data_IF_369564543702
#
_entry.id   IF_369564543702
#
_cell.length_a   1.000
_cell.length_b   1.000
_cell.length_c   1.000
_cell.angle_alpha   90.00
_cell.angle_beta   90.00
_cell.angle_gamma   90.00
#
_symmetry.space_group_name_H-M   'P 1'
#
loop_
_entity.id
_entity.type
_entity.pdbx_description
1 polymer ?
#
# COMPACT_ATOMS: atom_id res chain seq x y z
N UNK A 1 19.45 3.30 0.15
CA UNK A 1 20.55 3.79 1.57
C UNK A 1 20.16 3.62 2.71
N UNK A 2 20.72 3.22 3.32
CA UNK A 2 20.12 3.62 5.07
C UNK A 2 20.59 5.05 5.13
N UNK A 3 19.28 5.67 5.72
CA UNK A 3 19.23 7.25 5.99
C UNK A 3 20.21 7.34 7.18
N UNK A 4 21.54 8.04 6.90
CA UNK A 4 22.70 7.42 7.63
C UNK A 4 22.59 8.71 8.96
N UNK A 5 21.62 9.26 8.97
CA UNK A 5 21.18 10.70 10.00
C UNK A 5 20.47 9.84 11.13
N UNK A 6 21.28 9.88 12.43
CA UNK A 6 21.00 9.10 13.21
C UNK A 6 20.71 10.32 14.22
N UNK A 7 18.91 10.03 14.79
CA UNK A 7 18.52 10.50 15.55
C UNK A 7 18.48 10.45 17.09
N UNK A 8 19.21 8.95 17.56
CA UNK A 8 18.94 8.44 18.98
C UNK A 8 19.10 8.98 20.18
N UNK A 9 20.53 10.08 19.51
CA UNK A 9 20.82 10.95 20.49
C UNK A 9 19.78 11.81 21.00
N UNK A 10 18.58 12.61 20.09
CA UNK A 10 17.73 13.44 20.11
C UNK A 10 16.37 12.61 20.58
N UNK A 11 16.12 11.34 20.37
CA UNK A 11 14.93 10.48 21.11
C UNK A 11 15.46 10.24 22.33
N UNK A 12 16.83 9.97 22.82
CA UNK A 12 17.08 9.99 24.20
C UNK A 12 17.18 11.13 25.17
N UNK A 13 17.15 12.23 24.47
CA UNK A 13 16.92 13.85 24.78
C UNK A 13 15.58 13.65 25.31
N UNK A 14 14.68 13.26 24.44
CA UNK A 14 13.24 13.59 24.69
C UNK A 14 12.52 12.98 25.76
N UNK A 15 13.24 12.06 26.08
CA UNK A 15 12.80 11.10 27.72
C UNK A 15 13.13 12.15 28.89
N UNK A 16 13.47 12.98 28.61
CA UNK A 16 13.58 14.21 30.34
C UNK A 16 11.90 15.13 30.20
N UNK A 17 11.49 15.04 31.80
CA UNK A 17 10.63 15.50 31.67
C UNK A 17 10.03 16.31 31.04
N UNK A 18 11.47 17.76 30.80
CA UNK A 18 10.52 19.00 30.43
C UNK A 18 10.53 18.63 28.90
N UNK A 19 11.03 18.04 28.27
CA UNK A 19 10.39 17.52 26.65
C UNK A 19 8.93 16.70 26.32
N UNK A 20 9.43 15.70 27.35
CA UNK A 20 8.15 14.93 27.50
C UNK A 20 6.75 15.08 27.73
N UNK A 21 6.84 16.11 28.39
CA UNK A 21 5.03 16.32 28.67
C UNK A 21 4.56 17.43 27.08
N UNK A 22 5.61 18.21 26.58
CA UNK A 22 5.52 19.12 25.92
C UNK A 22 5.42 17.97 24.04
N UNK A 23 6.18 16.77 24.14
CA UNK A 23 5.80 15.94 23.00
C UNK A 23 4.58 15.20 23.31
N UNK A 24 3.71 15.04 24.53
CA UNK A 24 3.08 14.57 25.16
C UNK A 24 1.77 15.38 24.19
N UNK A 25 1.64 17.08 24.38
CA UNK A 25 0.91 17.45 23.75
C UNK A 25 0.77 17.16 22.08
N UNK A 26 1.95 17.52 21.29
CA UNK A 26 1.73 17.09 20.12
C UNK A 26 1.51 16.03 19.54
N UNK A 27 1.43 14.56 20.39
CA UNK A 27 1.10 13.39 20.13
C UNK A 27 -0.07 13.32 20.06
N UNK A 28 -0.69 13.94 21.14
CA UNK A 28 -2.47 13.78 21.33
C UNK A 28 -2.92 14.93 20.14
N UNK A 29 -2.14 15.82 19.71
CA UNK A 29 -2.60 16.48 18.02
C UNK A 29 -3.02 15.93 17.42
N UNK A 30 -2.04 14.88 17.31
CA UNK A 30 -1.60 13.77 15.96
C UNK A 30 -2.82 12.29 16.32
N UNK A 31 -2.55 12.23 17.44
CA UNK A 31 -3.65 10.83 17.64
C UNK A 31 -5.14 10.76 19.04
N UNK A 32 -4.85 12.06 19.36
CA UNK A 32 -6.05 11.68 20.92
C UNK A 32 -7.62 11.91 19.78
N UNK A 33 -7.49 12.43 19.04
CA UNK A 33 -9.23 12.56 18.10
C UNK A 33 -9.32 10.60 17.50
N UNK A 34 -8.33 10.26 17.18
CA UNK A 34 -8.13 8.70 16.94
C UNK A 34 -8.34 7.94 18.37
N UNK A 35 -7.74 8.03 18.74
CA UNK A 35 -7.95 7.00 20.55
C UNK A 35 -8.84 7.30 20.81
N UNK A 36 -9.46 8.48 21.18
CA UNK A 36 -10.26 9.14 22.29
C UNK A 36 -11.69 8.71 21.80
N UNK A 37 -11.90 8.28 20.75
CA UNK A 37 -13.56 7.66 20.68
C UNK A 37 -14.17 6.63 20.61
N UNK A 38 -12.77 5.61 21.58
CA UNK A 38 -13.00 4.10 21.31
C UNK A 38 -11.88 3.43 22.14
N UNK A 39 -11.38 3.63 23.52
CA UNK A 39 -10.61 3.46 24.20
C UNK A 39 -9.43 2.64 23.46
N UNK A 40 -8.87 3.03 22.97
CA UNK A 40 -7.96 2.43 21.82
C UNK A 40 -6.62 2.52 22.17
N UNK A 41 -5.85 2.04 22.27
CA UNK A 41 -4.32 2.47 22.67
C UNK A 41 -3.56 2.80 21.48
N UNK A 42 -2.61 3.49 21.30
CA UNK A 42 -1.73 3.72 19.91
C UNK A 42 -1.37 2.80 19.36
N UNK A 43 -0.38 1.31 20.13
CA UNK A 43 0.19 0.47 19.94
C UNK A 43 -0.79 -0.54 19.17
N UNK A 44 -2.09 -0.94 19.85
CA UNK A 44 -3.34 -1.37 18.74
C UNK A 44 -3.73 -0.93 17.99
N UNK A 45 -2.99 0.16 17.22
CA UNK A 45 -2.96 0.75 15.61
C UNK A 45 -2.42 -0.54 14.92
N UNK A 46 -1.00 -0.90 15.71
CA UNK A 46 -0.27 -1.65 14.96
C UNK A 46 -1.14 -3.13 14.25
N UNK A 47 -1.56 -3.85 15.09
CA UNK A 47 -2.55 -5.16 14.66
C UNK A 47 -3.32 -4.72 13.51
N UNK A 48 -3.74 -3.45 13.67
CA UNK A 48 -5.03 -3.02 12.31
C UNK A 48 -3.61 -2.61 11.35
N UNK A 49 -3.14 -1.80 11.76
CA UNK A 49 -2.27 -1.03 10.25
C UNK A 49 -1.03 -1.58 10.05
N UNK A 50 -0.28 -2.46 10.91
CA UNK A 50 0.81 -3.04 11.01
C UNK A 50 2.36 -2.10 11.29
N UNK A 51 2.80 -2.64 11.80
CA UNK A 51 4.34 -2.04 12.63
C UNK A 51 4.95 -1.01 11.84
N UNK A 52 5.41 -0.86 10.70
CA UNK A 52 5.82 0.09 9.98
C UNK A 52 5.10 0.99 9.48
N UNK A 53 3.74 1.03 9.75
CA UNK A 53 3.37 2.47 9.33
C UNK A 53 2.70 3.02 10.76
N UNK A 54 2.43 2.56 11.53
CA UNK A 54 2.81 2.99 12.90
C UNK A 54 3.89 4.04 13.47
N UNK A 55 5.19 3.02 13.10
CA UNK A 55 6.67 3.29 12.97
C UNK A 55 6.53 4.97 12.45
N UNK A 56 6.12 4.53 11.01
CA UNK A 56 6.01 6.13 9.89
C UNK A 56 4.82 6.78 10.89
N UNK A 57 3.94 6.97 11.38
CA UNK A 57 3.12 7.89 12.38
C UNK A 57 3.67 8.97 13.09
N UNK A 58 4.47 7.70 14.25
CA UNK A 58 4.95 8.33 15.47
C UNK A 58 6.19 9.17 14.77
N UNK A 59 6.69 8.46 13.74
CA UNK A 59 7.61 9.67 12.75
C UNK A 59 7.63 10.85 12.94
N UNK A 60 6.05 10.99 12.26
CA UNK A 60 5.50 12.24 11.90
C UNK A 60 5.19 13.12 12.84
N UNK A 61 4.84 12.34 14.01
CA UNK A 61 4.27 13.15 15.11
C UNK A 61 5.50 14.05 15.87
N UNK A 62 6.90 12.69 16.13
CA UNK A 62 8.03 13.47 16.34
C UNK A 62 8.71 14.18 15.33
N UNK A 63 8.59 14.04 14.57
CA UNK A 63 9.44 14.96 13.60
C UNK A 63 8.80 16.58 13.37
N UNK A 64 7.01 16.85 13.73
CA UNK A 64 6.25 17.70 14.02
C UNK A 64 6.95 18.14 15.57
N UNK A 65 7.19 17.77 16.53
CA UNK A 65 7.39 18.28 17.23
C UNK A 65 8.69 18.89 17.53
N UNK A 66 9.86 18.51 16.87
CA UNK A 66 10.87 18.59 16.53
C UNK A 66 10.88 20.42 16.16
N UNK A 67 9.79 20.56 15.34
CA UNK A 67 9.99 21.96 14.72
C UNK A 67 8.89 23.07 15.90
N UNK A 68 8.21 23.11 16.69
CA UNK A 68 7.54 23.66 17.60
C UNK A 68 8.17 24.27 18.34
N UNK A 69 7.75 25.54 18.37
CA UNK A 69 8.49 26.36 19.93
C UNK A 69 7.07 26.50 21.14
N UNK A 70 8.00 26.36 22.40
CA UNK A 70 6.83 25.77 23.88
C UNK A 70 7.50 27.04 24.27
N UNK A 71 6.76 27.17 25.70
CA UNK A 71 6.71 28.38 26.43
C UNK A 71 8.07 27.79 27.54
N UNK A 72 8.78 28.70 27.70
CA UNK A 72 10.12 28.96 28.21
C UNK A 72 11.21 28.78 27.24
N UNK A 73 12.70 28.86 27.79
CA UNK A 73 14.28 28.98 27.58
C UNK A 73 14.86 27.90 27.82
N UNK A 74 15.46 27.11 26.91
CA UNK A 74 15.22 26.91 25.41
C UNK A 74 13.54 26.85 25.11
N UNK A 75 13.04 27.69 23.88
CA UNK A 75 11.88 27.13 23.45
C UNK A 75 12.03 26.01 22.56
N UNK A 76 12.43 25.34 22.03
CA UNK A 76 12.65 24.14 21.34
C UNK A 76 13.89 23.33 21.90
N UNK A 77 13.28 22.03 21.53
CA UNK A 77 14.63 21.23 21.46
C UNK A 77 15.42 20.20 20.38
N UNK A 78 15.19 20.70 19.22
CA UNK A 78 16.37 20.62 19.31
C UNK A 78 17.64 22.08 19.05
N UNK A 79 17.17 22.68 19.35
CA UNK A 79 18.19 23.87 19.82
C UNK A 79 18.90 23.78 20.98
N UNK A 80 18.07 23.57 22.12
CA UNK A 80 18.44 23.12 23.40
C UNK A 80 19.59 21.91 23.28
N UNK A 81 18.78 20.77 22.91
CA UNK A 81 19.72 19.69 22.29
C UNK A 81 21.40 19.85 21.38
N UNK A 82 21.04 20.38 20.61
CA UNK A 82 22.26 20.87 20.11
C UNK A 82 23.70 21.40 20.45
N UNK A 83 22.66 22.58 21.46
CA UNK A 83 23.81 23.71 22.60
C UNK A 83 24.13 22.57 23.38
N UNK A 84 23.18 21.95 24.71
CA UNK A 84 24.55 20.45 25.09
C UNK A 84 25.00 19.68 24.42
N UNK A 85 24.52 19.16 23.80
CA UNK A 85 24.63 17.93 23.22
C UNK A 85 25.29 17.71 21.49
N UNK A 86 25.20 18.34 21.24
CA UNK A 86 25.56 18.85 19.46
C UNK A 86 27.32 18.69 19.24
N UNK A 87 28.19 18.66 20.27
CA UNK A 87 29.51 18.32 20.28
C UNK A 87 30.07 16.73 19.51
N UNK A 88 28.99 15.84 20.71
CA UNK A 88 28.95 14.64 20.46
C UNK A 88 28.11 13.81 18.68
N UNK A 89 27.77 14.87 18.05
CA UNK A 89 27.14 14.41 16.41
C UNK A 89 28.61 14.76 15.75
N UNK A 90 27.54 14.05 14.66
CA UNK A 90 28.76 14.48 13.41
C UNK A 90 28.35 15.92 12.90
N UNK A 91 28.97 16.35 12.00
CA UNK A 91 29.02 17.41 11.16
C UNK A 91 27.16 17.52 10.27
N UNK A 92 27.13 16.33 9.97
CA UNK A 92 25.96 16.10 9.13
C UNK A 92 25.00 15.52 9.45
N UNK A 93 25.02 15.12 10.88
CA UNK A 93 23.26 14.82 11.65
C UNK A 93 23.25 16.29 12.07
N UNK A 94 24.18 16.94 12.90
CA UNK A 94 24.06 18.33 12.94
C UNK A 94 23.21 19.37 12.10
N UNK A 95 23.69 18.93 10.84
CA UNK A 95 23.33 19.96 9.98
C UNK A 95 22.05 19.32 9.62
N UNK A 96 21.64 18.13 9.17
CA UNK A 96 20.02 17.69 9.12
C UNK A 96 18.87 17.94 10.45
N UNK A 97 19.87 17.80 11.83
CA UNK A 97 18.45 18.18 13.01
C UNK A 97 18.25 19.69 12.51
N UNK A 98 18.90 20.97 12.51
CA UNK A 98 19.10 22.00 11.90
C UNK A 98 18.08 21.99 10.94
N UNK A 99 18.19 21.24 10.10
CA UNK A 99 17.16 21.54 8.62
C UNK A 99 15.81 21.00 9.21
N UNK A 100 15.56 19.78 9.65
CA UNK A 100 14.43 19.56 10.09
C UNK A 100 13.88 20.13 11.23
N UNK A 101 14.46 21.28 12.12
CA UNK A 101 13.87 22.13 13.11
C UNK A 101 12.77 23.18 11.87
N UNK A 102 13.26 23.54 10.92
CA UNK A 102 12.69 24.72 9.95
C UNK A 102 11.88 24.10 8.80
N UNK A 103 11.29 22.73 9.05
CA UNK A 103 10.97 22.13 7.66
C UNK A 103 9.71 22.18 8.34
N UNK A 104 8.78 21.65 7.38
CA UNK A 104 7.23 21.47 7.22
C UNK A 104 6.93 20.32 6.22
N UNK A 105 5.84 19.46 7.02
CA UNK A 105 5.09 18.91 6.53
C UNK A 105 4.41 19.26 5.20
N UNK A 106 3.89 18.62 4.18
CA UNK A 106 3.45 19.37 2.55
C UNK A 106 2.81 18.33 2.47
N UNK A 107 2.26 18.05 1.43
CA UNK A 107 1.81 17.32 0.00
C UNK A 107 2.71 17.34 -1.20
N UNK A 108 3.12 16.13 -1.64
CA UNK A 108 3.48 16.23 -2.88
C UNK A 108 3.43 15.47 -4.09
N UNK A 109 2.81 16.07 -5.09
CA UNK A 109 2.97 14.66 -6.01
C UNK A 109 4.15 14.67 -7.05
N UNK A 110 4.29 13.02 -7.06
CA UNK A 110 5.34 12.41 -7.22
C UNK A 110 5.92 12.33 -8.69
N UNK A 111 7.05 12.79 -9.23
CA UNK A 111 7.52 12.64 -11.06
C UNK A 111 8.55 12.04 -11.01
N UNK A 112 9.22 11.69 -12.39
CA UNK A 112 10.82 11.45 -12.98
C UNK A 112 11.13 10.49 -11.67
N UNK A 113 10.82 9.31 -11.22
CA UNK A 113 11.16 8.78 -10.02
C UNK A 113 12.52 7.98 -10.85
N UNK A 114 13.67 7.79 -10.24
CA UNK A 114 14.38 6.89 -10.76
C UNK A 114 14.91 5.56 -9.48
N UNK A 115 14.42 4.51 -9.82
CA UNK A 115 14.34 3.65 -8.67
C UNK A 115 15.98 3.23 -7.84
N UNK A 116 15.63 3.37 -6.85
CA UNK A 116 17.02 3.38 -5.42
C UNK A 116 17.87 5.04 -5.70
N UNK A 117 17.87 6.16 -6.46
CA UNK A 117 17.94 7.51 -6.30
C UNK A 117 17.50 8.69 -6.06
N UNK A 118 16.43 8.97 -7.16
CA UNK A 118 15.74 9.84 -6.82
C UNK A 118 14.20 10.19 -7.12
N UNK A 119 13.50 11.04 -6.76
CA UNK A 119 12.15 11.73 -7.51
C UNK A 119 12.45 13.25 -7.57
N UNK A 120 11.30 13.89 -8.21
CA UNK A 120 10.60 14.78 -8.01
C UNK A 120 9.56 15.04 -7.53
N UNK A 121 9.62 16.07 -6.74
CA UNK A 121 8.57 16.05 -6.05
C UNK A 121 7.72 17.56 -6.04
N UNK A 122 6.56 18.09 -6.43
CA UNK A 122 5.98 19.34 -6.69
C UNK A 122 5.40 19.27 -5.54
N UNK A 123 5.20 19.97 -4.79
CA UNK A 123 4.74 20.41 -4.04
C UNK A 123 2.64 20.86 -3.97
N UNK A 124 1.99 20.68 -3.63
CA UNK A 124 0.16 20.70 -3.96
C UNK A 124 -0.18 22.13 -3.15
N UNK A 125 0.60 22.09 -1.94
CA UNK A 125 0.19 23.48 -1.39
C UNK A 125 0.52 24.58 -1.22
N UNK A 126 1.86 24.63 -1.43
CA UNK A 126 2.98 25.87 -1.68
C UNK A 126 2.82 26.30 -2.90
N UNK A 127 2.26 25.12 -3.87
CA UNK A 127 2.64 25.03 -5.63
C UNK A 127 4.39 25.10 -5.68
N UNK A 128 4.58 25.81 -7.04
CA UNK A 128 5.97 25.85 -7.49
C UNK A 128 6.67 25.02 -8.25
N UNK A 129 8.00 25.10 -8.55
CA UNK A 129 8.63 24.23 -9.49
C UNK A 129 8.77 22.71 -8.90
N UNK A 130 8.68 21.40 -9.33
CA UNK A 130 9.00 20.48 -8.61
C UNK A 130 10.55 20.59 -7.93
N UNK A 131 10.96 19.78 -6.94
CA UNK A 131 12.12 19.56 -6.11
C UNK A 131 12.51 18.07 -6.56
N UNK A 132 13.98 18.28 -6.64
CA UNK A 132 14.66 17.63 -6.94
C UNK A 132 14.96 17.14 -5.60
N UNK A 133 14.20 15.76 -5.20
CA UNK A 133 15.12 14.80 -3.87
C UNK A 133 15.51 13.41 -3.82
N UNK A 134 16.56 13.48 -3.28
CA UNK A 134 17.72 12.91 -3.25
C UNK A 134 17.11 11.18 -2.28
N UNK A 135 16.71 10.13 -2.64
CA UNK A 135 15.77 8.91 -1.95
C UNK A 135 15.84 7.62 -2.21
N UNK A 136 16.30 6.73 -1.98
CA UNK A 136 17.00 5.22 -2.37
C UNK A 136 15.96 4.27 -1.97
N UNK A 137 15.24 4.43 -0.70
CA UNK A 137 14.20 3.15 -0.55
C UNK A 137 12.74 3.47 -0.94
N UNK A 138 11.89 4.55 -0.85
CA UNK A 138 10.84 5.10 -1.16
C UNK A 138 10.46 5.10 -2.53
N UNK A 139 11.76 5.37 -3.20
CA UNK A 139 12.04 5.20 -4.94
C UNK A 139 11.22 3.97 -5.43
N UNK A 140 11.82 3.04 -4.49
CA UNK A 140 11.66 1.59 -5.23
C UNK A 140 10.59 1.08 -4.86
N UNK A 141 9.35 2.04 -4.23
CA UNK A 141 8.02 1.28 -4.16
C UNK A 141 6.83 2.18 -5.32
N UNK A 142 7.42 3.92 -5.05
CA UNK A 142 7.10 4.84 -5.27
C UNK A 142 6.72 5.18 -7.03
N UNK A 143 5.78 5.34 -7.72
CA UNK A 143 5.31 5.96 -9.20
C UNK A 143 5.26 7.12 -9.34
N UNK A 144 5.70 7.12 -10.47
CA UNK A 144 4.77 8.76 -10.85
C UNK A 144 3.35 8.47 -10.49
N UNK A 145 3.45 10.11 -10.58
CA UNK A 145 1.87 10.65 -10.02
C UNK A 145 1.24 10.03 -8.80
N UNK A 146 2.32 9.15 -7.84
CA UNK A 146 1.84 8.90 -6.36
C UNK A 146 1.98 9.98 -5.21
N UNK A 147 0.57 10.75 -4.84
CA UNK A 147 1.03 11.51 -4.00
C UNK A 147 1.40 10.90 -2.52
N UNK A 148 2.49 12.04 -1.92
CA UNK A 148 3.26 11.83 -0.45
C UNK A 148 2.70 12.70 0.71
N UNK A 149 2.17 13.04 1.84
CA UNK A 149 2.81 13.48 2.61
C UNK A 149 3.90 13.54 3.36
N UNK A 150 5.34 14.72 3.19
CA UNK A 150 6.61 14.08 3.88
C UNK A 150 7.05 15.22 4.05
N UNK A 151 8.37 15.58 4.44
CA UNK A 151 9.05 16.68 4.90
C UNK A 151 10.26 16.30 3.89
N UNK A 152 10.47 17.85 3.38
CA UNK A 152 11.55 17.49 2.57
C UNK A 152 12.77 18.46 3.47
N UNK A 153 13.79 17.86 3.34
CA UNK A 153 14.80 18.47 4.04
C UNK A 153 16.28 19.21 3.65
N UNK A 154 16.74 20.40 3.43
CA UNK A 154 17.44 20.59 2.54
C UNK A 154 19.03 19.96 3.11
N UNK A 155 20.25 19.25 2.86
CA UNK A 155 20.95 19.13 3.85
C UNK A 155 22.14 18.68 2.50
N UNK A 156 23.38 20.17 3.42
CA UNK A 156 24.48 19.77 2.51
C UNK A 156 24.27 20.25 0.63
N UNK A 157 23.22 20.93 0.48
CA UNK A 157 22.92 20.98 -0.78
C UNK A 157 22.26 20.33 -1.72
N UNK A 158 21.54 18.93 -1.10
CA UNK A 158 20.62 18.07 -1.39
C UNK A 158 19.48 17.95 -0.04
N UNK A 159 18.43 18.02 -1.70
CA UNK A 159 17.06 17.82 -0.62
C UNK A 159 16.84 16.12 -0.45
N UNK A 160 16.41 15.92 0.81
CA UNK A 160 15.99 14.68 0.94
C UNK A 160 14.80 14.59 1.59
N UNK A 161 13.89 13.25 1.50
CA UNK A 161 12.70 13.10 2.54
C UNK A 161 13.34 12.65 4.04
N UNK A 162 12.35 13.66 5.05
CA UNK A 162 12.26 12.71 6.20
C UNK A 162 12.23 11.64 6.40
N UNK A 163 12.01 11.33 8.06
CA UNK A 163 11.46 9.57 8.32
C UNK A 163 9.99 9.60 7.94
N UNK A 164 9.49 10.65 8.50
CA UNK A 164 7.85 10.39 8.31
C UNK A 164 7.10 10.63 6.96
N UNK A 165 6.49 9.68 6.16
CA UNK A 165 6.24 9.94 4.54
C UNK A 165 4.97 8.81 4.57
N UNK A 166 4.16 9.52 4.54
CA UNK A 166 2.55 8.79 4.48
C UNK A 166 2.10 8.60 2.47
N UNK A 167 1.98 7.52 1.96
CA UNK A 167 1.69 7.47 0.55
C UNK A 167 -0.26 8.01 0.29
N UNK A 168 -0.39 8.72 0.05
CA UNK A 168 -1.98 9.43 0.00
C UNK A 168 -2.43 8.86 -0.85
N UNK A 169 -3.69 8.51 -0.82
CA UNK A 169 -4.83 7.92 -1.96
C UNK A 169 -5.70 9.39 -2.03
N UNK A 170 -6.16 9.08 -3.54
CA UNK A 170 -7.03 10.52 -3.47
C UNK A 170 -8.44 10.62 -2.73
N UNK A 171 -8.78 9.67 -2.51
CA UNK A 171 -9.80 10.09 -1.47
C UNK A 171 -9.13 11.16 0.03
N UNK A 172 -8.29 10.33 0.26
CA UNK A 172 -7.00 11.19 1.47
C UNK A 172 -6.89 12.51 1.46
N UNK A 173 -6.38 12.58 -0.44
CA UNK A 173 -6.11 13.88 -0.72
C UNK A 173 -6.95 14.69 -0.38
N UNK A 174 -8.49 14.67 -1.43
CA UNK A 174 -9.77 15.33 -1.46
C UNK A 174 -9.72 15.74 -0.38
N UNK A 175 -9.90 14.84 1.23
CA UNK A 175 -10.18 15.21 2.63
C UNK A 175 -9.41 15.92 2.97
N UNK A 176 -7.79 15.92 3.04
CA UNK A 176 -7.26 16.67 2.91
C UNK A 176 -7.43 18.63 2.42
N UNK A 177 -7.81 18.55 1.43
CA UNK A 177 -7.91 19.78 0.78
C UNK A 177 -9.12 20.25 1.61
N UNK A 178 -10.30 19.59 1.54
CA UNK A 178 -11.34 20.06 2.45
C UNK A 178 -11.25 20.58 3.67
N UNK A 179 -10.19 19.58 4.14
CA UNK A 179 -9.67 20.37 5.95
C UNK A 179 -9.31 21.50 5.76
N UNK A 180 -8.46 21.48 4.82
CA UNK A 180 -7.71 23.22 4.81
C UNK A 180 -8.65 24.05 4.27
N UNK A 181 -9.44 23.62 3.49
CA UNK A 181 -10.29 24.29 3.12
C UNK A 181 -11.66 24.77 4.46
N UNK A 182 -11.36 24.70 5.14
CA UNK A 182 -12.37 24.71 6.20
C UNK A 182 -11.74 25.58 7.38
N UNK A 183 -10.42 25.40 7.31
CA UNK A 183 -9.51 26.36 8.16
C UNK A 183 -9.14 27.61 7.71
N UNK A 184 -8.24 27.47 6.11
CA UNK A 184 -8.15 28.67 5.78
C UNK A 184 -8.70 29.32 4.79
N UNK A 185 -9.74 28.70 4.31
CA UNK A 185 -10.57 29.23 3.03
C UNK A 185 -11.48 30.63 3.36
N UNK A 186 -11.64 31.15 2.77
CA UNK A 186 -12.74 32.26 2.54
C UNK A 186 -14.35 31.09 2.71
N UNK A 187 -15.13 31.95 3.41
CA UNK A 187 -16.22 31.31 3.12
C UNK A 187 -16.77 31.46 1.37
N UNK A 188 -17.28 29.85 1.18
CA UNK A 188 -17.64 29.66 -0.37
C UNK A 188 -16.35 29.51 -1.49
N UNK A 189 -14.83 29.51 -0.80
CA UNK A 189 -13.80 29.58 -1.49
C UNK A 189 -13.98 27.90 -2.06
N UNK A 190 -13.92 27.80 -3.41
CA UNK A 190 -13.31 26.33 -4.31
C UNK A 190 -11.51 25.83 -4.25
N UNK A 191 -10.83 27.20 -4.05
CA UNK A 191 -9.35 27.01 -4.12
C UNK A 191 -8.57 27.44 -2.73
N UNK A 192 -7.64 26.65 -2.54
CA UNK A 192 -6.96 27.19 -1.57
C UNK A 192 -6.05 27.80 -1.80
N UNK A 193 -5.75 29.42 -0.84
CA UNK A 193 -4.76 29.96 -1.24
C UNK A 193 -3.60 28.95 -1.02
N UNK A 194 -1.81 29.82 -1.44
CA UNK A 194 -0.90 29.09 -1.72
C UNK A 194 -0.68 29.47 -0.38
N UNK A 195 -0.30 27.74 0.67
CA UNK A 195 -0.24 27.89 1.79
C UNK A 195 1.59 28.60 1.93
N UNK A 196 1.36 28.91 3.53
CA UNK A 196 2.60 29.86 3.88
C UNK A 196 3.13 28.37 5.02
N UNK A 197 4.60 28.24 5.53
CA UNK A 197 5.25 27.37 6.15
C UNK A 197 4.81 27.30 7.45
N UNK A 198 4.25 28.81 8.02
CA UNK A 198 3.46 29.24 9.57
C UNK A 198 2.03 28.07 9.60
N UNK A 199 1.21 28.38 8.23
CA UNK A 199 0.12 27.25 8.28
C UNK A 199 -0.36 26.33 7.78
N UNK A 200 1.24 25.37 7.38
CA UNK A 200 1.60 24.17 7.39
C UNK A 200 2.16 23.67 8.72
N UNK A 201 3.20 24.48 9.53
CA UNK A 201 3.10 23.94 10.79
C UNK A 201 1.88 24.04 11.84
N UNK A 202 0.88 25.08 11.45
CA UNK A 202 -0.16 24.76 12.56
C UNK A 202 -0.80 23.64 12.17
N UNK A 203 -0.84 22.85 11.02
CA UNK A 203 -1.39 22.13 10.61
C UNK A 203 -1.13 20.86 10.40
N UNK A 204 -0.20 20.48 10.82
CA UNK A 204 0.98 19.18 10.37
C UNK A 204 -0.20 17.73 10.93
N UNK A 205 -0.72 17.91 12.08
CA UNK A 205 -1.56 16.78 12.51
C UNK A 205 -2.77 16.04 11.68
N UNK A 206 -3.13 17.22 10.82
CA UNK A 206 -4.05 17.38 9.76
C UNK A 206 -3.84 16.03 8.86
N UNK A 207 -2.36 16.07 8.66
CA UNK A 207 -2.20 14.80 7.56
C UNK A 207 -2.20 13.98 8.12
N UNK A 208 -1.49 13.39 9.63
CA UNK A 208 -1.89 12.01 10.08
C UNK A 208 -3.12 11.88 10.17
N UNK A 209 -4.35 12.58 10.75
CA UNK A 209 -5.43 12.00 10.75
C UNK A 209 -5.92 11.88 9.83
N UNK A 210 -5.90 12.81 8.64
CA UNK A 210 -6.72 12.29 7.10
C UNK A 210 -5.92 11.01 6.69
N UNK A 211 -4.63 10.73 6.99
CA UNK A 211 -4.17 9.64 6.51
C UNK A 211 -4.56 8.40 7.67
N UNK A 212 -4.78 8.80 8.50
CA UNK A 212 -5.20 7.29 9.44
C UNK A 212 -7.11 7.05 9.19
N UNK A 213 -7.33 7.82 9.65
CA UNK A 213 -8.77 7.48 8.77
C UNK A 213 -8.78 7.21 7.93
N UNK A 214 -8.30 7.40 6.53
CA UNK A 214 -8.45 6.87 5.00
C UNK A 214 -7.96 5.55 5.27
N UNK A 215 -7.24 4.89 6.08
CA UNK A 215 -6.02 3.65 6.40
C UNK A 215 -7.28 2.76 7.16
N UNK A 216 -7.92 3.20 8.23
CA UNK A 216 -9.13 2.59 9.14
C UNK A 216 -10.15 2.31 8.25
N UNK A 217 -10.56 3.49 7.38
CA UNK A 217 -11.66 3.13 6.51
C UNK A 217 -11.79 1.91 5.66
N UNK A 218 -10.39 2.20 4.91
CA UNK A 218 -10.46 1.13 3.98
C UNK A 218 -10.28 -0.80 4.64
N UNK A 219 -9.23 -0.74 6.20
CA UNK A 219 -9.38 -1.78 6.78
C UNK A 219 -10.99 -2.58 6.92
N UNK A 220 -11.34 -1.46 7.52
CA UNK A 220 -13.20 -2.03 8.42
C UNK A 220 -14.27 -2.29 6.69
N UNK A 221 -14.07 -0.91 5.58
CA UNK A 221 -14.68 -1.72 4.31
C UNK A 221 -14.05 -2.73 3.47
N UNK A 222 -13.23 -3.07 3.70
CA UNK A 222 -12.78 -4.75 3.03
C UNK A 222 -13.90 -5.45 2.79
N UNK A 223 -13.97 -6.02 1.98
CA UNK A 223 -14.62 -6.73 1.18
C UNK A 223 -14.82 -8.06 2.19
N UNK A 224 -15.69 -8.67 2.76
CA UNK A 224 -15.50 -10.47 3.19
C UNK A 224 -15.14 -11.40 2.12
N UNK A 225 -14.28 -11.84 1.99
CA UNK A 225 -13.62 -12.34 1.23
C UNK A 225 -14.83 -13.97 1.47
N UNK A 226 -15.70 -14.84 0.50
CA UNK A 226 -16.01 -15.76 1.25
C UNK A 226 -15.64 -17.47 -0.24
N UNK A 227 -15.58 -18.30 0.35
CA UNK A 227 -15.62 -19.16 -0.85
C UNK A 227 -16.86 -19.59 -1.50
N UNK A 228 -16.90 -20.18 -2.23
CA UNK A 228 -17.75 -20.52 -3.65
C UNK A 228 -19.48 -21.21 -2.80
N UNK A 229 -19.26 -21.49 -1.67
CA UNK A 229 -19.95 -22.47 -0.38
C UNK A 229 -20.63 -21.01 0.26
N UNK A 230 -19.74 -20.11 0.14
CA UNK A 230 -20.29 -19.01 1.39
C UNK A 230 -19.30 -18.74 2.46
N UNK A 231 -18.20 -19.95 2.62
CA UNK A 231 -17.45 -19.83 4.33
C UNK A 231 -16.72 -18.49 3.91
N UNK A 232 -16.27 -18.52 5.24
CA UNK A 232 -14.78 -17.26 5.33
C UNK A 232 -13.40 -17.86 4.62
N UNK A 233 -13.21 -17.02 3.74
CA UNK A 233 -11.54 -17.32 3.36
C UNK A 233 -10.70 -17.42 4.15
N UNK A 234 -10.04 -18.68 4.70
CA UNK A 234 -9.07 -18.81 5.58
C UNK A 234 -8.15 -19.33 5.02
N UNK A 235 -6.52 -19.15 5.08
CA UNK A 235 -5.71 -20.04 4.70
C UNK A 235 -5.45 -21.28 5.70
N UNK A 236 -5.51 -22.59 5.59
CA UNK A 236 -5.61 -23.52 6.60
C UNK A 236 -4.46 -24.36 6.06
N UNK A 237 -3.27 -24.09 6.42
CA UNK A 237 -2.21 -25.32 6.28
C UNK A 237 -1.89 -26.43 7.04
N UNK A 238 -2.10 -27.52 6.56
CA UNK A 238 -2.32 -28.68 7.93
C UNK A 238 -1.39 -29.92 7.14
N UNK A 239 -0.16 -29.80 7.93
CA UNK A 239 1.18 -30.20 7.68
C UNK A 239 1.08 -31.72 8.53
N UNK A 240 1.27 -32.56 7.92
CA UNK A 240 1.16 -34.27 8.48
C UNK A 240 3.07 -34.64 8.15
N UNK A 241 3.25 -35.32 9.44
CA UNK A 241 4.73 -35.35 9.55
C UNK A 241 4.55 -37.05 8.74
N UNK A 242 5.70 -37.65 7.88
CA UNK A 242 5.65 -38.85 7.89
C UNK A 242 5.92 -39.66 8.71
N UNK A 243 5.37 -40.91 8.60
CA UNK A 243 5.95 -41.87 9.51
C UNK A 243 7.12 -42.93 9.25
N UNK A 244 7.84 -43.55 9.44
CA UNK A 244 9.08 -43.87 9.51
C UNK A 244 9.18 -44.95 8.82
N UNK A 245 9.52 -44.96 7.59
CA UNK A 245 9.30 -46.25 6.70
C UNK A 245 8.75 -45.71 5.69
N UNK A 246 7.64 -44.84 6.18
CA UNK A 246 6.83 -44.10 4.59
C UNK A 246 7.57 -43.62 3.23
N UNK A 247 7.36 -44.53 2.15
CA UNK A 247 7.90 -44.27 0.94
C UNK A 247 6.97 -43.27 0.24
N UNK A 248 7.62 -42.63 -0.84
CA UNK A 248 6.74 -42.07 -1.67
C UNK A 248 6.24 -42.59 -2.54
N UNK A 249 6.03 -43.80 -2.99
CA UNK A 249 5.65 -44.40 -3.96
C UNK A 249 3.79 -45.03 -3.25
N UNK A 250 4.53 -45.46 -1.90
CA UNK A 250 2.79 -45.84 -1.10
C UNK A 250 2.39 -44.58 -0.61
N UNK A 251 2.74 -43.42 -0.55
CA UNK A 251 2.11 -42.02 -0.52
C UNK A 251 1.39 -41.57 -1.88
N UNK A 252 1.76 -41.67 -2.57
CA UNK A 252 1.50 -41.23 -4.17
C UNK A 252 0.05 -42.00 -4.34
N UNK A 253 0.59 -43.99 -4.51
CA UNK A 253 -0.74 -45.18 -4.57
C UNK A 253 -1.36 -44.82 -3.69
N UNK A 254 -2.08 -44.16 -2.43
CA UNK A 254 -3.01 -43.93 -1.78
C UNK A 254 -3.79 -42.21 -1.97
N UNK A 255 -2.86 -41.58 -2.34
CA UNK A 255 -3.50 -40.31 -3.08
C UNK A 255 -4.25 -40.20 -3.75
N UNK A 256 -3.39 -41.15 -4.96
CA UNK A 256 -4.26 -41.26 -6.30
C UNK A 256 -5.48 -42.18 -6.06
N UNK A 257 -5.47 -42.72 -5.04
CA UNK A 257 -7.04 -43.39 -4.98
C UNK A 257 -8.21 -42.43 -4.07
N UNK A 258 -7.75 -41.39 -3.76
CA UNK A 258 -9.10 -40.00 -3.35
C UNK A 258 -9.39 -40.00 -4.19
N UNK A 259 -11.12 -40.02 -4.28
CA UNK A 259 -11.67 -39.11 -5.38
C UNK A 259 -11.91 -37.55 -4.90
N UNK A 260 -11.47 -37.17 -6.34
CA UNK A 260 -10.85 -35.72 -6.57
C UNK A 260 -9.62 -34.69 -5.90
N UNK A 261 -9.13 -36.22 -5.92
CA UNK A 261 -7.52 -35.97 -6.04
C UNK A 261 -6.87 -36.22 -7.32
N UNK A 262 -6.19 -35.39 -8.12
CA UNK A 262 -5.34 -35.00 -9.46
C UNK A 262 -4.30 -35.15 -9.20
N UNK A 263 -3.16 -35.93 -9.95
CA UNK A 263 -1.80 -35.68 -9.66
C UNK A 263 -1.77 -34.71 -10.92
N UNK A 264 -0.78 -33.53 -10.16
CA UNK A 264 0.18 -32.70 -11.34
C UNK A 264 0.99 -32.46 -11.30
N UNK A 265 1.91 -33.47 -10.78
CA UNK A 265 3.41 -33.54 -10.49
C UNK A 265 3.94 -34.52 -9.32
N UNK A 266 4.96 -35.00 -9.82
CA UNK A 266 5.69 -35.98 -8.58
C UNK A 266 5.13 -35.44 -6.97
N UNK A 267 4.96 -34.80 -6.56
CA UNK A 267 5.17 -34.21 -5.22
C UNK A 267 3.77 -33.51 -5.17
N UNK A 268 2.58 -32.91 -6.20
CA UNK A 268 1.77 -32.23 -6.06
C UNK A 268 0.54 -33.16 -6.50
N UNK A 269 -0.50 -32.47 -5.74
CA UNK A 269 -1.73 -32.98 -6.14
C UNK A 269 -3.00 -31.37 -6.22
N UNK A 270 -3.78 -31.63 -6.80
CA UNK A 270 -5.16 -30.82 -7.33
C UNK A 270 -6.41 -31.53 -6.11
N UNK A 271 -6.65 -31.08 -5.20
CA UNK A 271 -7.93 -31.13 -4.48
C UNK A 271 -9.33 -30.76 -5.29
N UNK A 272 -10.20 -31.51 -5.44
CA UNK A 272 -11.13 -30.68 -5.95
C UNK A 272 -12.81 -31.22 -5.89
N UNK A 273 -13.76 -30.71 -6.12
CA UNK A 273 -14.99 -30.65 -5.59
C UNK A 273 -15.80 -30.95 -7.04
N UNK A 274 -17.02 -31.87 -7.22
CA UNK A 274 -17.86 -31.57 -8.07
C UNK A 274 -18.96 -30.62 -7.72
N UNK A 275 -19.40 -29.64 -8.22
CA UNK A 275 -20.80 -28.42 -8.10
C UNK A 275 -21.81 -29.19 -8.75
N UNK A 276 -22.78 -29.69 -8.54
CA UNK A 276 -23.98 -29.67 -9.29
C UNK A 276 -24.26 -28.20 -10.02
N UNK A 277 -24.23 -27.50 -10.89
CA UNK A 277 -24.34 -26.69 -11.80
C UNK A 277 -26.03 -26.29 -11.48
N UNK A 278 -25.76 -25.27 -10.72
CA UNK A 278 -27.53 -24.41 -10.73
C UNK A 278 -28.02 -23.83 -9.24
N UNK A 279 -27.57 -24.14 -8.33
CA UNK A 279 -27.55 -23.58 -6.80
C UNK A 279 -26.51 -22.56 -6.56
N UNK A 280 -26.63 -21.00 -6.86
CA UNK A 280 -26.15 -20.06 -6.84
C UNK A 280 -26.93 -19.69 -5.40
N UNK A 281 -26.39 -19.98 -4.36
CA UNK A 281 -26.66 -19.42 -3.06
C UNK A 281 -26.85 -17.74 -3.07
N UNK A 282 -27.65 -17.23 -2.80
CA UNK A 282 -27.85 -15.46 -3.13
C UNK A 282 -26.40 -14.90 -2.24
N UNK A 283 -25.66 -14.52 -3.06
CA UNK A 283 -24.90 -13.55 -2.78
C UNK A 283 -25.05 -12.26 -1.43
N UNK A 284 -24.78 -12.41 -0.73
CA UNK A 284 -25.24 -10.53 0.11
C UNK A 284 -24.22 -9.45 -0.63
N UNK A 285 -24.73 -8.62 -0.84
CA UNK A 285 -23.99 -7.39 -1.91
C UNK A 285 -22.54 -6.83 -0.50
N UNK A 286 -21.80 -6.98 -1.28
CA UNK A 286 -20.36 -7.07 -0.85
C UNK A 286 -19.11 -7.60 -1.21
N UNK A 287 -20.08 -9.23 -1.26
CA UNK A 287 -18.69 -10.29 -0.83
C UNK A 287 -18.32 -10.42 -2.10
N UNK A 288 -17.13 -11.07 -2.36
CA UNK A 288 -16.16 -11.52 -3.53
C UNK A 288 -15.96 -13.12 -3.36
N UNK A 289 -15.89 -13.57 -4.31
CA UNK A 289 -16.12 -14.73 -4.34
C UNK A 289 -14.41 -15.24 -5.12
N UNK A 290 -13.13 -15.99 -4.50
CA UNK A 290 -11.98 -15.85 -4.71
C UNK A 290 -11.76 -17.08 -5.78
N UNK A 291 -12.84 -18.48 -5.49
CA UNK A 291 -12.52 -19.68 -5.94
C UNK A 291 -11.97 -19.86 -8.16
N UNK A 292 -11.01 -20.24 -8.27
CA UNK A 292 -10.37 -20.88 -9.22
C UNK A 292 -11.80 -21.84 -10.15
N UNK A 293 -12.45 -21.56 -11.22
CA UNK A 293 -13.07 -22.57 -11.78
C UNK A 293 -12.35 -23.67 -12.73
N UNK A 294 -12.08 -24.94 -12.11
CA UNK A 294 -11.68 -25.70 -13.51
C UNK A 294 -12.78 -26.36 -14.14
N UNK A 295 -12.07 -26.90 -15.34
CA UNK A 295 -12.95 -27.63 -16.24
C UNK A 295 -13.74 -28.90 -15.66
N UNK A 296 -13.19 -29.55 -14.29
CA UNK A 296 -13.83 -30.18 -13.98
C UNK A 296 -14.84 -30.47 -12.47
N UNK A 297 -14.61 -29.25 -12.09
CA UNK A 297 -15.61 -28.88 -11.00
C UNK A 297 -14.33 -27.71 -9.98
N UNK A 298 -14.67 -27.22 -8.81
CA UNK A 298 -14.31 -26.11 -7.93
C UNK A 298 -13.28 -26.61 -7.31
N UNK A 299 -12.09 -26.46 -7.08
CA UNK A 299 -10.83 -26.63 -6.75
C UNK A 299 -10.67 -25.90 -5.21
N UNK A 300 -11.05 -26.74 -4.07
CA UNK A 300 -10.99 -26.96 -2.78
C UNK A 300 -9.85 -26.74 -1.91
N UNK A 301 -9.05 -27.09 -2.33
CA UNK A 301 -7.39 -27.61 -1.78
C UNK A 301 -6.17 -27.73 -2.96
N UNK A 302 -5.40 -28.09 -2.22
CA UNK A 302 -3.92 -28.66 -3.11
C UNK A 302 -3.14 -29.42 -1.54
N UNK A 303 -2.62 -30.46 -2.36
CA UNK A 303 -1.62 -31.26 -1.40
C UNK A 303 -0.57 -31.15 -2.15
N UNK A 304 0.86 -30.79 -0.97
CA UNK A 304 2.07 -30.70 -1.52
C UNK A 304 2.76 -32.17 -0.40
N UNK A 305 4.29 -33.07 -1.25
CA UNK A 305 4.95 -33.37 -0.28
C UNK A 305 5.79 -32.65 -0.55
N UNK A 306 6.34 -32.11 0.75
CA UNK A 306 7.73 -31.67 1.34
C UNK A 306 8.71 -32.20 1.75
N UNK A 307 9.53 -32.77 1.57
CA UNK A 307 10.74 -33.47 2.40
C UNK A 307 9.83 -34.71 3.58
N UNK A 308 10.10 -34.28 4.54
CA UNK A 308 9.37 -35.05 5.37
C UNK A 308 7.86 -34.98 6.26
N UNK A 309 7.26 -33.91 5.31
CA UNK A 309 6.16 -33.33 5.49
C UNK A 309 5.26 -33.78 4.05
N UNK A 310 3.55 -33.64 4.40
CA UNK A 310 2.86 -34.11 3.42
C UNK A 310 1.97 -32.50 3.97
N UNK A 311 1.96 -31.84 3.00
CA UNK A 311 0.83 -30.23 3.16
C UNK A 311 0.38 -30.18 2.93
N UNK A 312 -1.74 -30.32 3.14
CA UNK A 312 -2.95 -29.79 2.80
C UNK A 312 -2.96 -28.33 3.02
N UNK A 313 -3.03 -27.68 1.63
CA UNK A 313 -3.53 -26.38 1.74
C UNK A 313 -5.25 -26.12 1.27
N UNK A 314 -6.02 -25.33 2.35
CA UNK A 314 -6.69 -25.27 2.20
C UNK A 314 -7.45 -23.45 2.03
N UNK A 315 -8.56 -23.11 1.54
CA UNK A 315 -8.96 -21.75 1.80
C UNK A 315 -10.23 -21.95 2.99
N UNK A 316 -10.46 -22.35 4.09
CA UNK A 316 -11.55 -22.53 4.56
C UNK A 316 -11.31 -23.66 5.45
N UNK A 317 -11.93 -23.29 6.95
CA UNK A 317 -11.50 -24.23 7.97
C UNK A 317 -12.34 -25.62 7.44
N UNK A 318 -13.94 -25.83 6.81
CA UNK A 318 -14.72 -26.75 6.65
C UNK A 318 -13.83 -27.95 5.95
N UNK A 319 -13.00 -26.82 4.44
CA UNK A 319 -12.14 -27.72 3.48
C UNK A 319 -11.12 -28.27 4.57
N UNK A 320 -10.23 -27.30 5.09
CA UNK A 320 -9.34 -28.39 6.21
C UNK A 320 -9.48 -29.37 6.46
N UNK A 321 -10.37 -29.37 7.64
CA UNK A 321 -11.15 -30.84 8.25
C UNK A 321 -11.46 -31.41 7.55
N UNK A 322 -12.41 -31.57 6.28
CA UNK A 322 -12.46 -32.00 5.17
C UNK A 322 -10.96 -32.62 4.83
N UNK A 323 -10.31 -32.04 4.22
CA UNK A 323 -9.51 -32.68 3.81
C UNK A 323 -8.34 -33.62 4.71
N UNK A 324 -8.33 -32.71 5.96
CA UNK A 324 -7.63 -33.71 7.08
C UNK A 324 -8.23 -34.97 6.82
N UNK A 325 -9.61 -34.95 7.61
CA UNK A 325 -10.09 -36.39 7.81
C UNK A 325 -9.98 -37.14 6.50
N UNK A 326 -9.90 -36.44 4.99
CA UNK A 326 -9.92 -37.84 3.67
C UNK A 326 -7.95 -37.89 3.92
N UNK A 327 -7.43 -37.17 4.10
CA UNK A 327 -5.79 -37.74 3.87
C UNK A 327 -5.53 -38.68 5.39
N UNK A 328 -6.02 -38.61 6.67
CA UNK A 328 -5.83 -39.51 7.73
C UNK A 328 -6.43 -40.83 7.44
N UNK A 329 -7.62 -40.74 6.74
CA UNK A 329 -8.20 -42.21 6.15
C UNK A 329 -7.38 -42.63 5.18
N UNK A 330 -6.99 -42.04 4.40
CA UNK A 330 -6.52 -42.90 3.16
C UNK A 330 -5.05 -43.02 3.39
N UNK A 331 -4.32 -42.13 4.19
CA UNK A 331 -2.82 -42.53 4.22
C UNK A 331 -2.48 -43.18 5.34
N UNK A 332 -3.74 -43.53 6.50
CA UNK A 332 -3.77 -43.99 8.05
C UNK A 332 -2.38 -44.18 8.46
N UNK A 333 -1.55 -44.90 8.69
CA UNK A 333 0.16 -45.45 9.36
C UNK A 333 0.95 -44.74 8.56
N UNK A 334 0.64 -44.74 7.68
CA UNK A 334 2.36 -43.46 6.73
C UNK A 334 1.94 -42.11 6.97
N UNK A 335 1.08 -41.63 8.08
CA UNK A 335 1.39 -39.86 8.39
C UNK A 335 1.01 -40.35 9.97
N UNK A 336 1.95 -39.49 10.84
CA UNK A 336 1.38 -38.92 12.00
C UNK A 336 0.45 -37.66 12.20
N UNK A 337 -0.05 -37.46 13.60
CA UNK A 337 -0.84 -36.11 13.51
C UNK A 337 -0.33 -34.95 13.16
N UNK A 338 -1.35 -34.64 12.65
CA UNK A 338 -1.31 -33.49 11.68
C UNK A 338 -1.15 -32.08 12.95
N UNK A 339 -0.28 -30.94 12.33
CA UNK A 339 -0.25 -29.75 12.76
C UNK A 339 -0.87 -28.89 12.09
N UNK A 340 -2.05 -27.92 12.27
CA UNK A 340 -2.53 -26.64 11.64
C UNK A 340 -2.19 -25.43 11.66
N UNK A 341 -1.92 -24.62 11.04
CA UNK A 341 -1.60 -23.25 11.16
C UNK A 341 -2.56 -22.52 10.52
N UNK A 342 -3.17 -21.74 11.26
CA UNK A 342 -4.29 -20.76 10.40
C UNK A 342 -3.80 -19.56 9.93
N UNK A 343 -4.21 -19.10 8.94
CA UNK A 343 -3.54 -17.55 8.45
C UNK A 343 -4.49 -17.01 8.22
N UNK A 344 -4.66 -15.80 8.10
CA UNK A 344 -5.87 -14.93 7.81
C UNK A 344 -5.43 -14.70 6.60
N UNK A 345 -6.26 -13.76 5.40
CA UNK A 345 -5.55 -12.75 4.27
C UNK A 345 -4.62 -11.40 4.56
N UNK A 346 -5.06 -10.77 6.05
CA UNK A 346 -4.73 -9.97 6.51
C UNK A 346 -3.18 -10.26 7.08
N UNK A 347 -2.97 -11.04 7.94
CA UNK A 347 -1.32 -11.40 7.98
C UNK A 347 -0.71 -12.22 6.77
N UNK A 348 -1.78 -12.65 5.72
CA UNK A 348 -0.43 -13.30 4.77
C UNK A 348 -0.12 -12.09 3.37
N UNK A 349 -1.25 -10.74 3.92
CA UNK A 349 -0.74 -9.78 3.20
C UNK A 349 0.30 -8.83 3.78
N UNK A 350 0.19 -8.69 4.73
CA UNK A 350 1.15 -8.13 5.96
C UNK A 350 2.54 -8.58 5.44
N UNK A 351 2.91 -10.05 5.28
CA UNK A 351 3.73 -10.70 5.59
C UNK A 351 4.31 -11.26 4.06
N UNK A 352 3.80 -10.26 2.92
CA UNK A 352 4.39 -10.69 1.53
C UNK A 352 5.39 -9.72 1.14
N UNK A 353 6.45 -9.76 1.35
CA UNK A 353 7.70 -9.13 0.44
C UNK A 353 7.11 -9.48 -0.89
N UNK A 354 6.71 -8.47 -2.10
CA UNK A 354 6.02 -8.55 -2.95
C UNK A 354 7.04 -9.60 -3.76
N UNK A 355 6.22 -10.87 -4.06
CA UNK A 355 6.91 -12.13 -5.18
C UNK A 355 5.60 -12.32 -5.90
N UNK A 356 6.09 -12.45 -7.04
CA UNK A 356 5.16 -12.37 -8.38
C UNK A 356 4.02 -13.48 -8.23
N UNK A 357 2.86 -12.91 -8.67
CA UNK A 357 1.82 -14.04 -9.18
C UNK A 357 2.06 -14.33 -10.32
N UNK A 358 2.26 -15.68 -10.45
CA UNK A 358 2.87 -16.42 -11.97
C UNK A 358 1.56 -16.67 -12.76
N UNK A 359 1.40 -15.57 -14.16
CA UNK A 359 0.89 -15.42 -15.18
C UNK A 359 0.28 -17.20 -15.63
N UNK A 360 -1.16 -17.54 -15.65
CA UNK A 360 -0.88 -18.64 -16.45
C UNK A 360 -1.29 -18.10 -17.82
N UNK A 361 -0.61 -18.30 -18.93
CA UNK A 361 -0.62 -18.55 -20.19
C UNK A 361 0.29 -19.27 -21.01
N UNK A 362 0.76 -19.99 -21.40
CA UNK A 362 1.59 -20.18 -23.02
C UNK A 362 0.81 -20.78 -23.64
N UNK A 363 0.61 -19.32 -24.88
CA UNK A 363 0.32 -19.87 -26.15
C UNK A 363 0.41 -18.70 -27.30
N UNK A 364 1.48 -17.79 -26.56
CA UNK A 364 2.06 -16.42 -28.09
C UNK A 364 3.58 -15.96 -27.40
N UNK A 365 4.08 -15.52 -28.45
CA UNK A 365 5.23 -15.24 -28.26
C UNK A 365 5.26 -13.92 -27.16
N UNK A 366 6.22 -13.32 -25.98
CA UNK A 366 6.13 -12.38 -25.87
C UNK A 366 5.74 -10.98 -26.47
N UNK A 367 6.98 -10.73 -27.29
CA UNK A 367 6.70 -9.60 -28.64
C UNK A 367 5.39 -9.20 -28.85
N UNK A 368 4.94 -10.77 -29.91
CA UNK A 368 3.33 -10.73 -30.44
C UNK A 368 2.21 -9.78 -29.45
N UNK A 369 2.60 -10.26 -28.02
CA UNK A 369 1.35 -10.37 -27.13
C UNK A 369 0.80 -8.96 -26.83
N UNK A 370 2.57 -8.31 -26.60
CA UNK A 370 2.88 -6.84 -26.32
C UNK A 370 1.88 -5.91 -27.73
N UNK A 371 2.21 -5.68 -28.75
CA UNK A 371 1.97 -5.36 -30.05
C UNK A 371 0.60 -5.56 -29.74
N UNK A 372 0.11 -6.66 -29.98
CA UNK A 372 -1.51 -7.01 -29.87
C UNK A 372 -1.95 -5.83 -28.60
N UNK A 373 -1.76 -6.14 -27.49
CA UNK A 373 -2.11 -5.37 -26.63
C UNK A 373 -2.25 -3.88 -26.51
N UNK A 374 -1.04 -3.63 -27.16
CA UNK A 374 -0.92 -2.32 -27.49
C UNK A 374 -1.75 -1.48 -28.51
N UNK A 375 -2.13 -2.30 -29.54
CA UNK A 375 -2.79 -1.80 -30.62
C UNK A 375 -4.37 -1.85 -30.34
N UNK A 376 -4.68 -3.03 -29.71
CA UNK A 376 -5.83 -2.36 -28.35
C UNK A 376 -6.16 -2.08 -27.57
N UNK A 377 -5.19 -1.50 -26.82
CA UNK A 377 -5.01 -0.51 -25.97
C UNK A 377 -5.38 0.86 -26.67
N UNK A 378 -4.93 1.01 -27.79
CA UNK A 378 -4.63 2.35 -28.47
C UNK A 378 -5.87 2.95 -29.19
N UNK A 379 -6.66 1.76 -29.61
CA UNK A 379 -7.66 1.50 -30.01
C UNK A 379 -8.84 1.95 -29.10
N UNK A 380 -8.81 1.15 -27.99
CA UNK A 380 -10.04 1.41 -26.86
C UNK A 380 -9.57 2.72 -26.11
N UNK A 381 -8.73 3.24 -26.07
CA UNK A 381 -8.64 4.76 -25.53
C UNK A 381 -8.94 5.49 -26.31
N UNK A 382 -8.26 5.68 -27.85
CA UNK A 382 -9.07 6.55 -28.51
C UNK A 382 -10.84 6.14 -28.85
N UNK A 383 -11.17 5.63 -28.76
CA UNK A 383 -12.67 5.24 -28.52
C UNK A 383 -13.02 6.04 -26.80
N UNK A 384 -12.41 5.56 -25.83
CA UNK A 384 -12.70 6.55 -24.73
C UNK A 384 -12.34 7.75 -24.87
N UNK A 385 -11.87 8.56 -25.80
CA UNK A 385 -11.35 9.65 -26.02
C UNK A 385 -13.42 10.45 -26.44
N UNK A 386 -13.72 9.73 -26.80
CA UNK A 386 -14.81 10.68 -27.46
C UNK A 386 -16.57 9.66 -26.37
N UNK A 387 -15.99 8.99 -25.04
CA UNK A 387 -17.19 8.91 -24.47
C UNK A 387 -17.33 9.15 -23.39
N UNK A 388 -18.32 9.61 -22.14
CA UNK A 388 -17.97 10.32 -21.30
C UNK A 388 -17.27 9.40 -20.49
N UNK A 389 -16.52 10.26 -19.37
CA UNK A 389 -15.50 9.61 -18.29
C UNK A 389 -16.10 10.21 -16.80
N UNK A 390 -16.60 9.03 -16.08
CA UNK A 390 -16.95 9.72 -14.72
C UNK A 390 -16.45 11.04 -13.85
N UNK A 391 -15.07 10.42 -14.04
CA UNK A 391 -14.19 11.48 -13.32
C UNK A 391 -13.92 12.85 -14.06
N UNK A 392 -14.47 13.21 -15.13
CA UNK A 392 -14.47 14.12 -15.76
C UNK A 392 -16.09 15.02 -15.70
N UNK A 393 -17.02 14.59 -14.89
CA UNK A 393 -17.95 14.69 -14.48
C UNK A 393 -19.16 14.52 -15.68
N UNK A 394 -19.08 13.23 -16.35
CA UNK A 394 -19.89 12.61 -17.17
C UNK A 394 -19.64 13.82 -18.64
N UNK A 395 -18.81 14.35 -18.38
CA UNK A 395 -18.25 14.59 -20.23
C UNK A 395 -16.97 13.85 -21.20
N UNK A 396 -16.84 13.95 -21.94
CA UNK A 396 -15.80 13.01 -23.14
C UNK A 396 -14.50 14.33 -22.58
N UNK A 397 -13.18 13.58 -22.66
CA UNK A 397 -12.25 13.84 -22.38
C UNK A 397 -12.05 15.44 -23.68
N UNK A 398 -12.34 15.13 -25.03
CA UNK A 398 -11.93 15.89 -26.10
C UNK A 398 -13.14 17.33 -25.65
N UNK A 399 -14.16 17.22 -25.15
CA UNK A 399 -14.95 18.07 -24.33
C UNK A 399 -14.66 18.42 -23.49
N UNK A 400 -13.94 18.14 -22.32
CA UNK A 400 -13.12 18.64 -21.16
C UNK A 400 -12.45 20.04 -21.64
N UNK A 401 -11.12 19.30 -22.10
CA UNK A 401 -10.59 20.24 -22.95
C UNK A 401 -10.59 21.75 -23.38
N UNK A 402 -12.05 21.82 -23.61
CA UNK A 402 -12.25 22.98 -24.85
C UNK A 402 -12.63 24.62 -22.97
N UNK A 403 -11.75 24.09 -22.01
CA UNK A 403 -12.54 24.79 -21.20
C UNK A 403 -10.76 24.81 -19.69
N UNK A 404 -10.31 25.89 -19.43
CA UNK A 404 -9.07 25.76 -18.76
C UNK A 404 -9.56 25.19 -17.18
N UNK A 405 -10.69 24.80 -16.73
CA UNK A 405 -10.96 24.00 -15.54
C UNK A 405 -10.95 22.50 -16.22
N UNK A 406 -11.19 22.70 -16.84
CA UNK A 406 -11.39 21.11 -17.80
C UNK A 406 -10.14 20.07 -18.34
N UNK A 407 -9.30 21.21 -19.01
CA UNK A 407 -8.05 20.70 -18.99
C UNK A 407 -7.00 20.38 -17.79
N UNK A 408 -7.56 20.51 -16.61
CA UNK A 408 -6.69 20.47 -15.63
C UNK A 408 -7.75 18.91 -15.21
N UNK A 409 -8.84 19.07 -15.04
CA UNK A 409 -9.58 17.61 -14.84
C UNK A 409 -8.82 16.42 -16.04
N UNK A 410 -8.68 16.50 -17.40
CA UNK A 410 -8.25 15.89 -18.32
C UNK A 410 -6.54 15.31 -17.96
N UNK A 411 -5.63 16.43 -17.19
CA UNK A 411 -4.48 15.89 -16.81
C UNK A 411 -4.18 15.26 -16.19
N UNK A 412 -5.42 15.02 -14.78
CA UNK A 412 -5.57 14.03 -13.57
C UNK A 412 -6.19 13.37 -13.76
N UNK A 413 -7.23 13.09 -15.48
CA UNK A 413 -7.20 11.52 -15.47
C UNK A 413 -6.42 10.89 -16.22
N UNK A 414 -5.55 11.50 -16.98
CA UNK A 414 -4.52 10.81 -17.89
C UNK A 414 -3.42 10.59 -16.53
N UNK A 415 -2.74 11.51 -15.74
CA UNK A 415 -1.94 11.01 -14.35
C UNK A 415 -2.51 9.78 -13.55
N UNK A 416 -3.78 9.72 -13.24
CA UNK A 416 -4.68 8.69 -12.63
C UNK A 416 -4.76 7.44 -13.68
N UNK A 417 -4.49 7.13 -14.96
CA UNK A 417 -4.70 6.38 -16.15
C UNK A 417 -2.80 6.06 -15.88
N UNK A 418 -1.69 6.77 -15.89
CA UNK A 418 -0.23 6.55 -16.09
C UNK A 418 -0.21 5.67 -14.34
N UNK A 419 -0.51 6.38 -13.17
CA UNK A 419 -0.68 5.73 -12.34
C UNK A 419 -0.89 4.36 -12.04
N UNK A 420 -1.94 3.97 -12.32
CA UNK A 420 -2.31 2.69 -12.40
C UNK A 420 -2.14 1.67 -12.98
N UNK A 421 -1.20 1.92 -14.28
CA UNK A 421 -0.92 1.21 -15.40
C UNK A 421 0.68 0.59 -14.70
N UNK A 422 1.16 2.00 -14.05
CA UNK A 422 2.94 1.99 -12.91
C UNK A 422 2.51 0.71 -12.15
N UNK A 423 1.27 0.74 -11.16
CA UNK A 423 1.10 -0.01 -10.44
C UNK A 423 0.68 -1.74 -10.97
N UNK A 424 1.12 -1.72 -12.03
CA UNK A 424 0.85 -3.72 -12.16
C UNK A 424 1.87 -3.69 -12.02
N UNK A 425 1.19 -5.31 -10.45
CA UNK A 425 2.30 -5.85 -10.05
C UNK A 425 3.66 -7.00 -10.97
N UNK A 426 3.26 -7.08 -12.13
CA UNK A 426 4.18 -7.70 -12.87
C UNK A 426 4.61 -6.33 -13.76
N UNK A 427 5.82 -6.05 -13.96
CA UNK A 427 6.48 -5.13 -14.48
C UNK A 427 7.10 -5.45 -16.05
N UNK A 428 7.05 -6.92 -16.82
CA UNK A 428 7.19 -7.18 -17.85
C UNK A 428 5.66 -7.57 -18.35
N UNK A 429 4.53 -7.38 -17.52
CA UNK A 429 2.93 -6.76 -18.13
C UNK A 429 2.71 -6.44 -19.40
N UNK A 430 2.74 -6.39 -20.41
CA UNK A 430 2.26 -5.49 -21.37
C UNK A 430 1.65 -4.27 -21.62
N UNK A 431 0.84 -4.61 -20.39
CA UNK A 431 0.11 -2.95 -19.89
C UNK A 431 1.09 -2.04 -18.70
N UNK A 432 1.69 -3.05 -18.10
CA UNK A 432 2.92 -1.91 -17.09
C UNK A 432 3.57 -1.02 -18.09
N UNK A 433 3.68 -1.45 -19.76
CA UNK A 433 4.53 -0.67 -20.47
C UNK A 433 4.28 0.14 -21.25
N UNK A 434 3.19 0.35 -21.15
CA UNK A 434 1.86 1.01 -22.20
C UNK A 434 2.21 2.33 -22.06
N UNK A 435 2.14 2.78 -23.30
CA UNK A 435 2.88 4.71 -23.12
C UNK A 435 1.47 5.35 -23.53
N UNK A 436 1.11 6.61 -22.54
CA UNK A 436 -0.17 7.12 -22.70
C UNK A 436 0.47 8.72 -23.28
N UNK A 437 1.67 8.65 -23.69
CA UNK A 437 1.97 10.34 -23.96
C UNK A 437 1.67 10.83 -25.41
N UNK A 438 0.49 9.84 -26.37
CA UNK A 438 -0.26 10.35 -27.62
C UNK A 438 -0.97 10.57 -26.99
N UNK A 439 -1.80 10.42 -25.47
CA UNK A 439 -3.19 11.28 -25.41
C UNK A 439 -2.89 12.70 -24.80
N UNK A 440 -1.96 12.68 -23.91
CA UNK A 440 -1.51 13.94 -23.52
C UNK A 440 -1.44 14.73 -25.03
N UNK A 441 -0.82 14.73 -25.99
CA UNK A 441 -0.27 15.12 -27.11
C UNK A 441 -1.65 15.15 -27.94
N UNK A 442 -2.82 14.14 -28.24
CA UNK A 442 -4.10 14.58 -29.08
C UNK A 442 -5.02 15.23 -27.92
N UNK A 443 -4.84 15.41 -26.76
CA UNK A 443 -5.86 16.26 -26.39
C UNK A 443 -5.04 17.82 -26.10
N UNK A 444 -4.44 17.88 -26.61
CA UNK A 444 -3.33 19.54 -26.08
C UNK A 444 -3.10 19.39 -24.94
N UNK A 445 -2.84 18.98 -24.13
CA UNK A 445 -2.47 19.02 -22.31
C UNK A 445 -1.00 18.49 -21.99
N UNK A 446 -0.33 18.33 -22.64
CA UNK A 446 1.19 17.76 -22.48
C UNK A 446 1.84 19.10 -21.40
N UNK A 447 1.44 20.20 -21.80
CA UNK A 447 2.11 21.36 -21.03
C UNK A 447 1.93 21.07 -19.00
N UNK A 448 0.41 20.13 -18.76
CA UNK A 448 0.40 20.04 -17.92
C UNK A 448 0.38 18.72 -17.38
N UNK A 449 1.51 17.84 -18.11
CA UNK A 449 2.19 16.62 -17.95
C UNK A 449 3.73 16.53 -16.63
N UNK A 450 3.63 17.59 -15.44
CA UNK A 450 4.61 18.00 -14.92
C UNK A 450 4.25 17.32 -13.59
#
# INVERSE_FOLDING_TARGET
MPTSHDLNGLMKFLSRDEWSECFAEVFDDHFGPILGDGDMEFEELAEVLGDDRVMNLWGCAFEDFLTQDFEGEPSNIVDEYLQRRGWKENAQTRAYMGALRTSVMSLYEVSDVVPGQSLMARDLLRGGEPIAVKEGTATKTLKQWDKIAARIVPVRGKNILAGGVLPFTREATECLFDGLLDVFGKKYARKLPAMRDEDLRAVASMFTLVWVFDALDKVMNMPMLQNAEGDEFMFHDVRFPLAAGATQEDITARLNGIAGMSQENAQFWNWSEYMPQGEDKPKEAGTLSLDTAMDNGLRVGNVELKGGFLCLSANSAERAEKGTALIQRALGDLVRTPLTEIRTMQQMMAERPAKGGKTPSAEMPPELAEQVIHEYLDQHYRETLDQPVQMLGGKTPRQAVKTQTGRQKVAEWLKYLENQTARQPDRAHPMAVYSFEWMWTELDVHDLRR
#
